data_IF_670269142893
#
_entry.id   IF_670269142893
#
_cell.length_a   1.000
_cell.length_b   1.000
_cell.length_c   1.000
_cell.angle_alpha   90.00
_cell.angle_beta   90.00
_cell.angle_gamma   90.00
#
_symmetry.space_group_name_H-M   'P 1'
#
loop_
_entity.id
_entity.type
_entity.pdbx_description
1 polymer ?
#
# COMPACT_ATOMS: atom_id res chain seq x y z
N UNK A 1 9.65 18.46 -59.01
CA UNK A 1 10.36 17.65 -58.41
C UNK A 1 9.83 17.84 -57.04
N UNK A 2 10.42 19.40 -56.47
CA UNK A 2 10.54 19.60 -55.23
C UNK A 2 9.21 19.54 -54.47
N UNK A 3 8.32 19.68 -54.74
CA UNK A 3 6.38 20.24 -54.38
C UNK A 3 6.08 18.41 -53.74
N UNK A 4 6.51 17.49 -54.45
CA UNK A 4 6.14 16.59 -54.34
C UNK A 4 7.11 15.70 -52.95
N UNK A 5 8.51 15.82 -53.04
CA UNK A 5 9.04 15.55 -51.88
C UNK A 5 8.72 16.90 -50.43
N UNK A 6 8.30 17.50 -50.75
CA UNK A 6 7.74 18.32 -49.35
C UNK A 6 6.68 17.77 -48.85
N UNK A 7 5.77 17.66 -49.61
CA UNK A 7 4.54 16.63 -49.14
C UNK A 7 4.66 15.47 -48.03
N UNK A 8 5.59 14.53 -49.30
CA UNK A 8 5.95 13.38 -48.73
C UNK A 8 6.71 13.89 -47.07
N UNK A 9 7.80 14.59 -47.11
CA UNK A 9 8.61 14.66 -45.80
C UNK A 9 7.52 15.25 -44.58
N UNK A 10 6.42 16.45 -45.01
CA UNK A 10 5.27 16.48 -43.87
C UNK A 10 4.53 15.31 -43.47
N UNK A 11 4.31 14.27 -44.48
CA UNK A 11 3.46 13.11 -44.20
C UNK A 11 4.45 11.86 -43.37
N UNK A 12 5.97 12.06 -43.34
CA UNK A 12 6.73 10.95 -42.71
C UNK A 12 6.41 12.08 -41.03
N UNK A 13 6.39 13.25 -41.59
CA UNK A 13 6.61 14.06 -39.90
C UNK A 13 5.49 14.04 -39.02
N UNK A 14 4.37 14.16 -39.80
CA UNK A 14 2.95 14.23 -38.97
C UNK A 14 2.98 12.06 -38.36
N UNK A 15 2.82 11.38 -39.03
CA UNK A 15 2.92 10.33 -38.54
C UNK A 15 3.95 9.34 -37.71
N UNK A 16 5.14 10.41 -37.55
CA UNK A 16 6.32 9.56 -36.60
C UNK A 16 5.98 9.99 -34.89
N UNK A 17 5.13 10.48 -34.81
CA UNK A 17 4.88 11.34 -33.45
C UNK A 17 3.41 10.93 -32.46
N UNK A 18 3.17 9.57 -32.72
CA UNK A 18 2.31 8.42 -31.93
C UNK A 18 3.54 7.12 -31.78
N UNK A 19 4.82 7.06 -31.01
CA UNK A 19 5.53 6.58 -30.18
C UNK A 19 6.16 6.49 -29.47
N UNK A 20 6.06 7.57 -28.73
CA UNK A 20 7.09 8.22 -27.44
C UNK A 20 5.64 7.53 -26.50
N UNK A 21 5.80 6.52 -26.24
CA UNK A 21 5.28 6.30 -24.82
C UNK A 21 6.18 6.57 -23.87
N UNK A 22 6.10 7.61 -23.16
CA UNK A 22 7.39 7.87 -21.98
C UNK A 22 7.40 6.47 -21.50
N UNK A 23 9.09 6.17 -21.03
CA UNK A 23 9.16 5.22 -20.44
C UNK A 23 9.67 5.69 -18.73
N UNK A 24 8.13 6.39 -18.35
CA UNK A 24 7.66 6.54 -16.90
C UNK A 24 7.01 5.37 -17.06
N UNK A 25 7.46 4.63 -16.76
CA UNK A 25 7.55 3.95 -15.38
C UNK A 25 6.50 4.64 -14.52
N UNK A 26 5.32 4.03 -14.54
CA UNK A 26 3.63 4.49 -13.78
C UNK A 26 4.86 2.94 -12.89
N UNK A 27 5.36 3.46 -11.93
CA UNK A 27 5.86 2.56 -10.70
C UNK A 27 4.20 2.83 -10.39
N UNK A 28 3.99 1.51 -10.27
CA UNK A 28 2.65 1.52 -9.16
C UNK A 28 2.94 2.00 -8.46
N UNK A 29 2.29 3.13 -7.69
CA UNK A 29 2.46 3.34 -6.00
C UNK A 29 2.31 2.69 -5.39
N UNK A 30 3.68 2.20 -5.17
CA UNK A 30 3.92 1.00 -3.87
C UNK A 30 3.79 2.33 -2.45
N UNK A 31 2.65 2.67 -1.73
CA UNK A 31 2.81 2.99 -0.30
C UNK A 31 3.56 2.63 0.67
N UNK A 32 3.85 1.40 0.59
CA UNK A 32 4.81 0.91 1.35
C UNK A 32 5.85 -0.19 1.11
N UNK A 33 6.83 0.07 1.61
CA UNK A 33 7.98 -1.55 1.30
C UNK A 33 7.39 -2.32 2.19
N UNK A 34 6.31 -2.60 2.61
CA UNK A 34 5.71 -3.63 3.54
C UNK A 34 4.42 -4.31 3.24
N UNK A 35 3.85 -3.43 2.04
CA UNK A 35 2.41 -4.15 1.41
C UNK A 35 2.69 -5.67 1.39
N UNK A 36 1.92 -6.38 2.07
CA UNK A 36 1.47 -7.89 1.53
C UNK A 36 1.49 -8.18 0.27
N UNK A 37 2.08 -9.28 -0.53
CA UNK A 37 2.36 -9.89 -1.75
C UNK A 37 1.06 -10.02 -2.30
N UNK A 38 -0.26 -10.56 -1.07
CA UNK A 38 -1.48 -10.63 -2.10
C UNK A 38 -2.16 -9.09 -1.93
N UNK A 39 -2.22 -8.41 -1.28
CA UNK A 39 -2.46 -6.28 -1.39
C UNK A 39 -2.25 -6.36 -2.64
N UNK A 40 -0.66 -6.39 -2.94
CA UNK A 40 -0.13 -6.03 -4.50
C UNK A 40 -0.73 -6.46 -5.84
N UNK A 41 -0.58 -7.93 -5.71
CA UNK A 41 -1.65 -8.66 -6.82
C UNK A 41 -3.35 -8.35 -6.69
N UNK A 42 -4.32 -7.91 -5.73
CA UNK A 42 -4.99 -7.99 -5.62
C UNK A 42 -5.26 -6.37 -6.34
N UNK A 43 -4.52 -5.93 -6.15
CA UNK A 43 -4.32 -4.27 -6.81
C UNK A 43 -4.25 -4.16 -8.31
N UNK A 44 -3.17 -5.08 -8.80
CA UNK A 44 -3.02 -5.48 -10.24
C UNK A 44 -4.13 -5.98 -10.79
N UNK A 45 -4.93 -6.45 -10.20
CA UNK A 45 -6.05 -7.37 -10.76
C UNK A 45 -7.25 -6.32 -11.00
N UNK A 46 -7.41 -5.55 -10.03
CA UNK A 46 -8.04 -4.29 -9.83
C UNK A 46 -8.32 -3.29 -10.92
N UNK A 47 -6.82 -2.81 -11.26
CA UNK A 47 -6.59 -1.86 -12.37
C UNK A 47 -6.86 -2.41 -13.42
N UNK A 48 -7.33 -3.27 -13.85
CA UNK A 48 -7.36 -4.07 -15.30
C UNK A 48 -9.73 -4.19 -15.36
N UNK A 49 -9.27 -3.87 -14.30
CA UNK A 49 -11.28 -4.45 -14.16
C UNK A 49 -11.89 -3.36 -15.01
N UNK A 50 -13.09 -3.42 -15.52
CA UNK A 50 -13.87 -2.57 -16.01
C UNK A 50 -14.28 -1.16 -15.09
N UNK A 51 -14.64 0.03 -15.24
CA UNK A 51 -14.83 0.69 -14.25
C UNK A 51 -16.13 0.84 -13.52
N UNK A 52 -17.18 -0.25 -14.06
CA UNK A 52 -18.53 -0.82 -13.45
C UNK A 52 -18.33 -1.71 -12.31
N UNK A 53 -16.87 -2.34 -12.43
CA UNK A 53 -16.33 -3.46 -11.72
C UNK A 53 -15.36 -2.89 -10.32
N UNK A 54 -15.08 -1.68 -10.38
CA UNK A 54 -13.89 -1.30 -9.59
C UNK A 54 -14.24 -0.79 -8.62
N UNK A 55 -14.06 -0.86 -7.55
CA UNK A 55 -13.58 -0.55 -5.98
C UNK A 55 -13.85 0.75 -6.12
N UNK A 56 -14.73 1.52 -6.08
CA UNK A 56 -14.48 3.29 -5.97
C UNK A 56 -14.49 3.25 -4.73
N UNK A 57 -14.13 2.99 -3.61
CA UNK A 57 -14.19 3.27 -2.52
C UNK A 57 -12.75 4.20 -1.98
N UNK A 58 -11.74 4.03 -3.20
CA UNK A 58 -10.46 4.66 -2.86
C UNK A 58 -9.96 5.87 -3.45
N UNK A 59 -11.37 6.21 -4.40
CA UNK A 59 -11.28 7.35 -5.39
C UNK A 59 -11.62 8.67 -4.98
N UNK A 60 -11.83 8.54 -3.39
CA UNK A 60 -12.04 9.79 -2.74
C UNK A 60 -10.84 10.29 -2.43
N UNK A 61 -9.94 11.18 -2.39
CA UNK A 61 -8.89 11.64 -2.18
C UNK A 61 -8.31 11.31 -0.22
N UNK A 62 -10.02 11.88 0.08
CA UNK A 62 -9.78 11.77 1.45
C UNK A 62 -9.56 10.84 2.26
N UNK A 63 -10.93 9.85 1.95
CA UNK A 63 -10.57 8.34 2.42
C UNK A 63 -9.21 7.73 1.87
N UNK A 64 -9.21 7.55 1.02
CA UNK A 64 -7.48 7.46 0.33
C UNK A 64 -6.17 7.75 1.24
N UNK A 65 -6.44 8.92 1.57
CA UNK A 65 -5.41 9.46 2.59
C UNK A 65 -5.31 8.81 3.89
N UNK A 66 -7.14 8.89 4.22
CA UNK A 66 -7.11 8.73 5.74
C UNK A 66 -6.90 6.89 5.86
N UNK A 67 -6.79 5.97 4.94
CA UNK A 67 -6.39 4.21 4.68
C UNK A 67 -5.19 4.39 4.74
N UNK A 68 -4.41 5.26 3.98
CA UNK A 68 -2.73 5.52 3.56
C UNK A 68 -1.88 5.43 4.71
N UNK A 69 -2.93 5.81 6.33
CA UNK A 69 -2.32 6.41 7.31
C UNK A 69 -2.15 4.91 7.81
N UNK A 70 -0.83 4.49 8.34
CA UNK A 70 0.03 3.40 8.81
C UNK A 70 -1.46 2.74 9.79
N UNK A 71 -1.99 1.58 9.32
CA UNK A 71 -3.10 0.80 10.14
C UNK A 71 -2.92 -0.85 9.68
N UNK A 72 -2.33 -1.37 11.29
CA UNK A 72 -2.88 -2.88 11.53
C UNK A 72 -3.35 -2.20 12.77
N UNK A 73 -2.79 -1.46 13.95
CA UNK A 73 -3.68 -0.69 14.81
C UNK A 73 -3.11 0.47 14.60
N UNK A 74 -4.28 1.22 15.27
CA UNK A 74 -4.20 2.87 14.64
C UNK A 74 -3.10 3.68 14.29
N UNK A 75 -2.94 5.11 13.84
CA UNK A 75 -2.27 6.52 14.58
C UNK A 75 -2.20 6.52 15.66
N UNK A 76 -1.79 6.11 16.52
CA UNK A 76 -1.33 6.08 18.63
C UNK A 76 -1.35 4.50 18.92
N UNK A 77 -1.54 3.37 18.17
CA UNK A 77 -1.29 1.92 18.64
C UNK A 77 0.07 1.90 18.28
N UNK A 78 1.14 1.97 18.86
CA UNK A 78 2.60 1.80 18.97
C UNK A 78 2.62 -0.15 19.16
N UNK A 79 3.22 -0.76 18.69
CA UNK A 79 3.42 -2.40 19.22
C UNK A 79 4.15 -1.71 20.77
N UNK A 80 3.69 -2.01 22.03
CA UNK A 80 4.04 -2.50 22.98
C UNK A 80 5.34 -3.65 23.48
N UNK A 81 6.50 -3.23 22.58
CA UNK A 81 7.81 -4.02 23.09
C UNK A 81 7.83 -4.68 24.26
N UNK A 82 7.52 -3.44 25.03
CA UNK A 82 7.95 -3.52 26.76
C UNK A 82 6.65 -3.37 27.34
N UNK A 83 6.39 -4.93 27.91
CA UNK A 83 4.77 -4.33 28.96
C UNK A 83 5.77 -3.99 30.46
N UNK A 84 5.10 -3.15 31.42
CA UNK A 84 5.89 -2.77 32.32
C UNK A 84 5.42 -4.45 33.81
N UNK A 85 4.58 -5.23 33.01
CA UNK A 85 3.58 -6.75 33.62
C UNK A 85 4.65 -7.48 33.38
N UNK A 86 5.94 -7.25 32.56
CA UNK A 86 7.19 -8.16 31.80
C UNK A 86 7.92 -7.70 32.72
N UNK A 87 8.14 -7.15 34.01
CA UNK A 87 9.52 -6.40 34.56
C UNK A 87 8.65 -7.14 36.00
N UNK A 88 7.57 -7.86 36.35
CA UNK A 88 7.41 -8.10 37.53
C UNK A 88 7.34 -9.52 37.89
N UNK A 89 8.73 -10.11 38.19
CA UNK A 89 9.03 -11.39 38.76
C UNK A 89 8.32 -12.20 39.20
N UNK A 90 7.90 -13.71 38.04
CA UNK A 90 7.30 -14.51 38.21
C UNK A 90 7.02 -15.16 39.47
N UNK A 91 7.84 -15.09 40.72
CA UNK A 91 8.24 -15.48 41.53
C UNK A 91 7.22 -14.61 43.00
N UNK A 92 7.02 -13.41 42.80
CA UNK A 92 6.15 -12.37 43.33
C UNK A 92 5.15 -12.59 43.01
N UNK A 93 4.50 -12.84 41.60
CA UNK A 93 3.05 -13.28 41.46
C UNK A 93 2.56 -14.51 41.91
N UNK A 94 3.44 -15.70 41.82
CA UNK A 94 3.07 -16.80 42.76
C UNK A 94 2.92 -16.53 44.00
N UNK A 95 4.21 -15.76 44.62
CA UNK A 95 3.41 -15.35 46.42
C UNK A 95 1.98 -14.45 46.64
N UNK A 96 1.50 -13.86 45.40
CA UNK A 96 0.45 -12.66 45.61
C UNK A 96 -0.56 -14.07 45.13
N UNK A 97 -0.53 -15.00 44.21
CA UNK A 97 -1.69 -16.10 44.19
C UNK A 97 -1.77 -17.10 45.36
N UNK A 98 -0.55 -17.39 45.90
CA UNK A 98 -0.74 -17.92 47.08
C UNK A 98 -0.97 -17.78 48.22
N UNK A 99 -0.99 -16.65 48.41
CA UNK A 99 -1.35 -15.78 49.38
C UNK A 99 -2.82 -15.96 49.73
N UNK A 100 -3.52 -15.43 47.97
CA UNK A 100 -4.79 -15.28 47.72
C UNK A 100 -5.99 -16.61 47.93
N UNK A 101 -5.35 -17.75 47.91
CA UNK A 101 -5.46 -19.03 47.64
C UNK A 101 -5.76 -19.87 46.07
N UNK A 102 -5.35 -18.56 45.59
CA UNK A 102 -4.94 -19.28 44.00
C UNK A 102 -4.31 -20.03 43.15
N UNK A 103 -2.87 -20.24 43.81
CA UNK A 103 -2.24 -21.25 44.14
C UNK A 103 -1.66 -22.00 44.74
N UNK A 104 -1.51 -23.24 44.86
CA UNK A 104 -0.96 -24.96 45.75
C UNK A 104 0.34 -24.63 45.35
N UNK A 105 1.09 -25.52 46.16
CA UNK A 105 2.36 -25.86 46.03
C UNK A 105 2.93 -27.17 45.34
#
# INVERSE_FOLDING_TARGET
MFQHTMYFMILLTLGGMCGAVPLVFIQPYNPTPYAHSAVVANAAIEEMLPQELKNHFYDNPRTAHALAMESWLSNKEMMVLHRDADEIPRSKIYDVLHNAGFARK
#
